data_IF_465655799678
#
_entry.id   IF_465655799678
#
_cell.length_a   1.000
_cell.length_b   1.000
_cell.length_c   1.000
_cell.angle_alpha   90.00
_cell.angle_beta   90.00
_cell.angle_gamma   90.00
#
_symmetry.space_group_name_H-M   'P 1'
#
loop_
_entity.id
_entity.type
_entity.pdbx_description
1 polymer ?
#
# COMPACT_ATOMS: atom_id res chain seq x y z
N UNK A 1 -3.56 -14.60 29.55
CA UNK A 1 -2.39 -14.01 29.53
C UNK A 1 -1.77 -13.57 28.73
N UNK A 2 -1.82 -13.72 26.94
CA UNK A 2 -1.04 -13.21 26.34
C UNK A 2 -1.11 -11.76 25.84
N UNK A 3 -1.94 -11.04 26.16
CA UNK A 3 -2.76 -9.92 25.65
C UNK A 3 -2.54 -8.73 26.37
N UNK A 4 -1.25 -8.97 27.41
CA UNK A 4 -0.75 -7.77 27.93
C UNK A 4 0.62 -7.61 27.11
N UNK A 5 1.20 -8.51 26.68
CA UNK A 5 2.78 -8.27 26.05
C UNK A 5 2.47 -7.73 24.63
N UNK A 6 1.61 -7.63 24.02
CA UNK A 6 1.54 -6.58 22.49
C UNK A 6 1.63 -5.10 23.10
N UNK A 7 0.71 -5.11 24.07
CA UNK A 7 0.58 -3.48 24.05
C UNK A 7 1.69 -2.88 24.91
N UNK A 8 2.09 -4.32 25.79
CA UNK A 8 3.40 -3.90 26.65
C UNK A 8 4.93 -3.26 25.34
N UNK A 9 4.60 -3.81 24.13
CA UNK A 9 5.65 -4.09 23.62
C UNK A 9 6.02 -2.71 22.54
N UNK A 10 4.57 -2.47 22.77
CA UNK A 10 3.92 -0.70 21.58
C UNK A 10 4.54 0.24 22.56
N UNK A 11 3.84 0.16 24.04
CA UNK A 11 4.16 1.20 24.81
C UNK A 11 5.87 1.33 25.19
N UNK A 12 6.60 0.22 25.14
CA UNK A 12 7.75 0.18 25.67
C UNK A 12 8.79 0.81 24.05
N UNK A 13 7.83 0.76 23.27
CA UNK A 13 8.91 1.54 21.96
C UNK A 13 8.77 2.96 22.24
N UNK A 14 7.91 3.68 22.77
CA UNK A 14 7.22 4.87 22.71
C UNK A 14 7.93 5.77 23.86
N UNK A 15 8.17 4.54 25.01
CA UNK A 15 8.72 5.71 26.30
C UNK A 15 10.12 5.68 25.96
N UNK A 16 11.12 4.94 25.13
CA UNK A 16 12.33 5.24 25.13
C UNK A 16 12.14 6.91 24.19
N UNK A 17 11.33 6.80 23.41
CA UNK A 17 11.34 7.98 22.42
C UNK A 17 11.19 9.46 22.95
N UNK A 18 10.56 9.61 24.14
CA UNK A 18 10.15 10.62 25.07
C UNK A 18 11.62 11.15 25.87
N UNK A 19 12.36 10.42 26.38
CA UNK A 19 13.31 10.94 26.86
C UNK A 19 14.36 11.44 26.01
N UNK A 20 14.56 11.42 25.03
CA UNK A 20 15.80 11.61 24.19
C UNK A 20 15.76 13.62 23.84
N UNK A 21 15.13 14.20 24.45
CA UNK A 21 15.01 15.75 23.91
C UNK A 21 14.39 16.49 25.32
N UNK A 22 15.47 16.54 26.19
CA UNK A 22 15.83 17.58 27.21
C UNK A 22 17.12 17.50 28.06
N UNK A 23 18.33 17.79 27.32
CA UNK A 23 19.40 17.99 28.16
C UNK A 23 19.40 19.99 27.10
N UNK A 24 19.79 20.87 28.20
CA UNK A 24 19.85 22.38 27.37
C UNK A 24 21.49 22.34 28.18
N UNK A 25 22.32 22.83 26.83
CA UNK A 25 24.13 23.40 27.21
C UNK A 25 25.23 23.49 26.05
N UNK A 26 25.12 24.50 26.00
CA UNK A 26 25.44 24.83 24.37
C UNK A 26 27.00 24.73 23.81
N UNK A 27 27.15 25.60 22.32
CA UNK A 27 27.73 25.11 21.54
C UNK A 27 28.65 24.04 20.89
N UNK A 28 28.75 23.82 19.74
CA UNK A 28 30.07 22.35 19.06
C UNK A 28 29.30 21.77 17.52
N UNK A 29 30.04 22.08 17.06
CA UNK A 29 29.35 22.33 15.54
C UNK A 29 28.63 20.20 15.23
N UNK A 30 27.49 20.19 15.21
CA UNK A 30 27.17 18.96 15.00
C UNK A 30 25.69 18.66 14.80
N UNK A 31 24.92 19.58 14.53
CA UNK A 31 23.77 19.91 14.41
C UNK A 31 23.55 18.51 12.79
N UNK A 32 22.54 17.87 12.89
CA UNK A 32 22.34 17.26 11.77
C UNK A 32 21.87 18.42 11.09
N UNK A 33 22.12 18.06 9.29
CA UNK A 33 21.26 18.84 8.70
C UNK A 33 19.70 18.45 8.79
N UNK A 34 19.29 19.48 8.59
CA UNK A 34 17.71 19.53 8.82
C UNK A 34 16.88 18.88 7.52
N UNK A 35 17.59 18.76 6.83
CA UNK A 35 17.51 18.54 5.17
C UNK A 35 17.54 16.53 5.35
N UNK A 36 18.51 16.23 5.68
CA UNK A 36 18.65 15.08 6.72
C UNK A 36 17.64 14.24 7.30
N UNK A 37 17.37 15.17 8.51
CA UNK A 37 15.84 14.32 9.11
C UNK A 37 15.39 13.68 8.78
N UNK A 38 14.85 14.99 7.88
CA UNK A 38 13.19 14.42 6.97
C UNK A 38 13.44 13.89 5.67
N UNK A 39 14.68 13.27 5.22
CA UNK A 39 14.90 12.53 4.42
C UNK A 39 14.93 11.26 5.07
N UNK A 40 15.29 10.98 6.03
CA UNK A 40 15.74 10.11 6.93
C UNK A 40 14.05 9.71 7.57
N UNK A 41 13.42 10.74 7.92
CA UNK A 41 11.85 10.27 8.30
C UNK A 41 10.66 9.23 7.12
N UNK A 42 11.42 10.27 5.61
CA UNK A 42 10.75 9.92 4.66
C UNK A 42 10.91 8.47 4.47
N UNK A 43 12.69 8.07 4.47
CA UNK A 43 13.31 6.18 4.33
C UNK A 43 12.69 5.85 5.03
N UNK A 44 12.28 5.64 6.90
CA UNK A 44 12.21 4.90 7.29
C UNK A 44 10.55 4.35 7.23
N UNK A 45 9.44 5.35 7.00
CA UNK A 45 8.45 5.27 6.45
C UNK A 45 7.59 4.62 5.13
N UNK A 46 9.07 4.55 4.33
CA UNK A 46 8.71 4.55 2.85
C UNK A 46 9.08 2.72 2.82
N UNK A 47 10.09 2.88 3.81
CA UNK A 47 10.94 1.20 3.83
C UNK A 47 9.73 0.47 4.59
N UNK A 48 9.08 0.75 5.64
CA UNK A 48 8.41 0.45 6.51
C UNK A 48 6.81 -0.56 5.54
N UNK A 49 6.87 0.90 4.82
CA UNK A 49 5.38 0.30 4.14
C UNK A 49 5.76 -0.26 2.67
N UNK A 50 6.46 0.19 2.39
CA UNK A 50 6.70 -0.51 0.80
C UNK A 50 7.24 -1.93 0.81
N UNK A 51 8.35 -1.90 1.21
CA UNK A 51 9.20 -3.00 1.97
C UNK A 51 8.15 -4.06 2.23
N UNK A 52 8.17 -3.68 4.13
CA UNK A 52 7.78 -4.32 4.74
C UNK A 52 6.29 -4.81 5.01
N UNK A 53 5.57 -3.43 4.63
CA UNK A 53 4.36 -4.09 4.43
C UNK A 53 3.59 -4.64 3.09
N UNK A 54 4.10 -4.32 2.20
CA UNK A 54 4.35 -5.47 0.86
C UNK A 54 4.50 -6.92 1.19
N UNK A 55 5.87 -7.43 1.62
CA UNK A 55 5.95 -8.20 2.37
C UNK A 55 4.77 -9.24 2.99
N UNK A 56 4.21 -8.21 3.89
CA UNK A 56 2.75 -8.97 5.17
C UNK A 56 1.66 -9.21 4.38
N UNK A 57 1.42 -8.06 3.33
CA UNK A 57 0.32 -7.91 2.89
C UNK A 57 0.41 -9.35 1.63
N UNK A 58 1.44 -9.69 0.87
CA UNK A 58 1.93 -10.97 0.37
C UNK A 58 1.25 -12.44 0.78
N UNK A 59 1.89 -12.14 2.20
CA UNK A 59 1.83 -13.62 3.01
C UNK A 59 0.50 -13.24 3.19
N UNK A 60 -0.73 -12.46 3.41
CA UNK A 60 -1.93 -12.34 3.46
C UNK A 60 -2.19 -12.59 2.31
N UNK A 61 -2.63 -12.22 1.16
CA UNK A 61 -2.31 -12.32 -0.48
C UNK A 61 -2.66 -14.26 -0.54
N UNK A 62 -1.71 -14.52 0.19
CA UNK A 62 -0.79 -16.08 -0.67
C UNK A 62 -2.05 -16.88 0.65
N UNK A 63 -2.10 -16.15 1.76
CA UNK A 63 -2.94 -17.44 2.80
C UNK A 63 -4.58 -17.65 2.35
N UNK A 64 -4.68 -16.32 2.68
CA UNK A 64 -6.23 -15.81 2.59
C UNK A 64 -7.06 -15.64 1.58
N UNK A 65 -6.18 -15.38 0.39
CA UNK A 65 -6.39 -15.42 -0.69
C UNK A 65 -6.82 -16.65 -1.65
N UNK A 66 -5.56 -17.13 -2.35
CA UNK A 66 -4.78 -18.06 -2.81
C UNK A 66 -4.77 -19.15 -2.33
N UNK A 67 -4.24 -20.09 -1.37
CA UNK A 67 -4.57 -20.89 -1.05
C UNK A 67 -5.90 -21.39 -0.37
N UNK A 68 -7.29 -20.64 0.07
CA UNK A 68 -8.18 -21.43 0.31
C UNK A 68 -9.32 -22.03 -1.37
N UNK A 69 -8.16 -21.07 -2.28
CA UNK A 69 -8.51 -21.38 -3.62
C UNK A 69 -8.49 -22.71 -3.86
N UNK A 70 -7.07 -23.41 -3.35
CA UNK A 70 -6.89 -24.62 -4.02
C UNK A 70 -7.15 -26.17 -3.58
N UNK A 71 -7.97 -26.65 -3.90
CA UNK A 71 -8.31 -28.01 -3.77
C UNK A 71 -6.89 -29.31 -3.33
N UNK A 72 -6.90 -29.69 -2.26
CA UNK A 72 -5.69 -30.66 -1.63
C UNK A 72 -4.41 -30.07 -1.66
N UNK A 73 -4.18 -29.01 -1.10
CA UNK A 73 -3.02 -28.33 -1.57
C UNK A 73 -1.93 -28.44 0.19
N UNK A 74 -1.88 -29.49 0.68
CA UNK A 74 -1.19 -29.85 2.00
C UNK A 74 0.61 -29.60 1.81
N UNK A 75 0.77 -29.62 0.56
CA UNK A 75 2.06 -29.52 0.18
C UNK A 75 2.86 -28.89 -1.07
N UNK A 76 1.65 -27.99 -1.16
CA UNK A 76 1.98 -27.10 -2.63
C UNK A 76 3.09 -26.19 -2.25
N UNK A 77 3.77 -25.80 -3.38
CA UNK A 77 4.91 -24.32 -3.13
C UNK A 77 4.00 -23.00 -3.35
N UNK A 78 3.97 -21.89 -2.37
CA UNK A 78 3.23 -20.65 -2.74
C UNK A 78 3.58 -20.17 -4.47
N UNK A 79 4.45 -21.09 -5.09
CA UNK A 79 4.57 -20.31 -6.83
C UNK A 79 3.92 -21.59 -7.53
N UNK A 80 3.67 -22.47 -7.24
CA UNK A 80 2.76 -23.33 -7.61
C UNK A 80 1.15 -23.12 -7.37
N UNK A 81 0.71 -23.03 -6.30
CA UNK A 81 -0.19 -22.35 -5.56
C UNK A 81 -1.11 -21.22 -6.50
N UNK A 82 -0.37 -19.80 -6.73
CA UNK A 82 -0.47 -18.62 -7.25
C UNK A 82 -0.55 -19.51 -9.31
N UNK A 83 0.28 -20.31 -9.62
CA UNK A 83 0.13 -20.51 -10.41
C UNK A 83 -1.09 -21.50 -11.25
N UNK A 84 -1.48 -21.94 -10.26
CA UNK A 84 -2.96 -23.04 -10.04
C UNK A 84 -4.07 -22.18 -9.88
N UNK A 85 -3.59 -20.74 -8.84
CA UNK A 85 -5.07 -20.02 -8.78
C UNK A 85 -4.89 -18.84 -9.98
N UNK A 86 -4.32 -18.51 -10.28
CA UNK A 86 -4.51 -17.56 -11.54
C UNK A 86 -5.10 -17.76 -12.73
N UNK A 87 -4.28 -19.74 -12.77
CA UNK A 87 -5.12 -20.60 -13.92
C UNK A 87 -6.44 -20.99 -14.15
N UNK A 88 -7.40 -20.55 -12.99
CA UNK A 88 -8.46 -20.61 -12.42
C UNK A 88 -9.70 -20.08 -13.37
N UNK A 89 -10.96 -20.74 -13.92
CA UNK A 89 -11.21 -19.95 -15.16
C UNK A 89 -12.10 -18.44 -14.32
N UNK A 90 -12.69 -19.38 -13.04
CA UNK A 90 -13.19 -17.54 -12.41
C UNK A 90 -12.54 -16.38 -12.38
N UNK A 91 -10.97 -16.91 -12.15
CA UNK A 91 -10.11 -15.74 -11.72
C UNK A 91 -9.49 -15.04 -12.66
N UNK A 92 -9.40 -16.09 -14.11
CA UNK A 92 -8.91 -15.57 -14.96
C UNK A 92 -10.14 -14.37 -15.76
N UNK A 93 -11.30 -14.83 -15.20
CA UNK A 93 -12.25 -14.10 -16.36
C UNK A 93 -12.59 -12.78 -15.61
N UNK A 94 -12.38 -12.60 -13.89
CA UNK A 94 -12.14 -11.61 -13.02
C UNK A 94 -11.02 -10.14 -13.84
N UNK A 95 -9.90 -11.21 -14.09
CA UNK A 95 -8.72 -10.09 -14.22
C UNK A 95 -8.71 -9.64 -16.01
N UNK A 96 -9.32 -10.56 -16.70
CA UNK A 96 -10.11 -9.94 -18.34
C UNK A 96 -10.75 -8.71 -18.10
N UNK A 97 -11.78 -9.01 -17.32
CA UNK A 97 -12.63 -7.93 -17.34
C UNK A 97 -12.17 -6.53 -16.28
N UNK A 98 -11.67 -7.13 -15.40
CA UNK A 98 -10.23 -5.63 -14.95
C UNK A 98 -9.46 -5.00 -15.76
N UNK A 99 -8.88 -6.09 -16.50
CA UNK A 99 -8.08 -5.64 -17.96
C UNK A 99 -8.62 -4.55 -18.86
N UNK A 100 -9.84 -5.32 -19.24
CA UNK A 100 -10.48 -4.61 -19.82
C UNK A 100 -11.33 -2.99 -19.70
N UNK A 101 -11.82 -3.36 -18.40
CA UNK A 101 -12.15 -2.12 -17.66
C UNK A 101 -11.02 -1.24 -17.19
N UNK A 102 -9.96 -1.51 -17.25
CA UNK A 102 -9.08 -0.51 -17.49
C UNK A 102 -8.71 -0.30 -15.76
N UNK A 103 -8.48 -1.05 -14.98
CA UNK A 103 -8.14 -0.85 -13.53
C UNK A 103 -7.06 -2.01 -13.36
N UNK A 104 -7.12 -3.06 -14.16
CA UNK A 104 -5.15 -3.60 -14.13
C UNK A 104 -4.73 -3.14 -15.85
N UNK A 105 -3.37 -2.01 -15.65
CA UNK A 105 -2.41 -1.66 -16.22
C UNK A 105 -2.21 -2.58 -17.02
N UNK A 106 -1.49 -2.49 -18.65
CA UNK A 106 -0.39 -3.20 -19.39
C UNK A 106 0.59 -3.96 -18.48
N UNK A 107 1.76 -2.90 -17.72
CA UNK A 107 2.40 -3.29 -16.69
C UNK A 107 1.93 -4.06 -15.84
N UNK A 108 0.89 -3.85 -14.98
CA UNK A 108 0.38 -4.74 -13.66
C UNK A 108 -0.01 -6.13 -14.65
N UNK A 109 -0.49 -6.32 -15.52
CA UNK A 109 -1.19 -7.43 -16.67
C UNK A 109 0.13 -8.38 -16.66
N UNK A 110 1.14 -8.11 -17.46
CA UNK A 110 2.78 -8.47 -17.65
C UNK A 110 2.90 -9.03 -16.35
N UNK A 111 3.10 -8.94 -14.88
CA UNK A 111 3.37 -9.29 -13.89
C UNK A 111 2.65 -10.28 -13.74
N UNK A 112 1.12 -10.72 -13.79
CA UNK A 112 0.27 -11.56 -13.78
C UNK A 112 -0.02 -12.08 -14.97
N UNK A 113 0.38 -12.44 -16.09
CA UNK A 113 0.20 -12.88 -17.60
C UNK A 113 2.23 -12.46 -18.13
N UNK A 114 2.77 -12.79 -17.64
CA UNK A 114 4.42 -12.55 -18.11
C UNK A 114 4.20 -13.61 -19.61
N UNK A 115 5.33 -13.31 -20.00
CA UNK A 115 5.22 -14.45 -21.94
C UNK A 115 6.23 -15.26 -21.67
N UNK A 116 7.05 -15.57 -20.12
CA UNK A 116 7.48 -16.89 -19.49
C UNK A 116 6.80 -17.77 -18.95
N UNK A 117 5.46 -17.37 -18.95
CA UNK A 117 4.09 -18.40 -18.32
C UNK A 117 4.43 -18.14 -16.92
N UNK A 118 5.28 -18.00 -16.33
CA UNK A 118 5.48 -18.25 -14.74
C UNK A 118 5.45 -16.90 -14.22
N UNK A 119 4.31 -16.48 -13.52
CA UNK A 119 4.21 -15.42 -12.36
C UNK A 119 5.13 -15.27 -11.31
N UNK A 120 5.53 -14.42 -10.86
CA UNK A 120 6.19 -14.43 -9.37
C UNK A 120 5.50 -13.09 -8.95
N UNK A 121 4.94 -13.72 -7.61
CA UNK A 121 4.17 -12.98 -6.66
C UNK A 121 5.00 -12.11 -6.15
N UNK A 122 6.82 -11.95 -5.94
CA UNK A 122 7.28 -11.11 -5.30
C UNK A 122 7.65 -10.16 -5.68
N UNK A 123 7.07 -9.60 -7.18
CA UNK A 123 7.34 -8.73 -8.21
C UNK A 123 6.26 -7.57 -7.60
N UNK A 124 5.23 -8.37 -7.08
CA UNK A 124 3.93 -7.88 -7.13
C UNK A 124 4.04 -6.10 -5.73
N UNK A 125 3.85 -5.24 -6.06
CA UNK A 125 3.60 -4.09 -5.25
C UNK A 125 2.58 -3.62 -4.58
N UNK A 126 2.41 -3.44 -3.56
CA UNK A 126 0.91 -3.20 -2.88
C UNK A 126 -0.02 -2.77 -3.18
N UNK A 127 -0.22 -2.29 -4.66
CA UNK A 127 -0.99 -1.53 -4.90
C UNK A 127 -1.50 -3.02 -5.70
N UNK A 128 -0.84 -3.58 -6.38
CA UNK A 128 -1.11 -4.45 -7.24
C UNK A 128 -2.14 -5.77 -5.87
N UNK A 129 -1.10 -5.66 -4.91
CA UNK A 129 -1.46 -6.99 -3.93
C UNK A 129 -3.05 -6.34 -3.34
N UNK A 130 -3.55 -5.44 -3.50
CA UNK A 130 -4.34 -5.07 -2.95
C UNK A 130 -6.13 -4.76 -3.67
N UNK A 131 -5.62 -4.89 -4.79
CA UNK A 131 -6.06 -4.81 -5.75
C UNK A 131 -6.82 -5.93 -6.07
N UNK A 132 -5.55 -6.99 -6.17
CA UNK A 132 -6.26 -8.76 -6.25
C UNK A 132 -6.86 -9.06 -5.00
N UNK A 133 -6.52 -8.89 -3.95
CA UNK A 133 -7.55 -9.10 -2.65
C UNK A 133 -8.76 -8.53 -2.67
N UNK A 134 -8.78 -7.15 -2.79
CA UNK A 134 -10.34 -6.65 -3.14
C UNK A 134 -10.87 -7.37 -4.16
N UNK A 135 -10.29 -8.12 -5.13
CA UNK A 135 -11.49 -8.36 -6.63
C UNK A 135 -11.29 -9.73 -6.38
N UNK A 136 -10.17 -10.60 -5.58
CA UNK A 136 -10.40 -12.23 -5.31
C UNK A 136 -10.47 -12.62 -4.01
N UNK A 137 -10.14 -12.27 -3.00
CA UNK A 137 -10.85 -12.90 -1.56
C UNK A 137 -12.14 -13.54 -1.80
N UNK A 138 -12.08 -14.66 -1.22
CA UNK A 138 -12.96 -15.68 -1.58
C UNK A 138 -14.40 -15.09 -0.79
N UNK A 139 -14.48 -14.21 0.20
CA UNK A 139 -15.61 -13.67 1.00
C UNK A 139 -15.78 -11.49 0.45
N UNK A 140 -15.33 -11.55 -0.57
CA UNK A 140 -14.85 -9.77 -0.92
C UNK A 140 -16.37 -9.19 -1.22
N UNK A 141 -17.58 -9.94 -1.52
CA UNK A 141 -18.78 -9.46 -1.71
C UNK A 141 -19.10 -8.63 0.18
N UNK A 142 -18.76 -9.46 1.31
CA UNK A 142 -19.15 -8.71 2.76
C UNK A 142 -17.93 -8.24 3.17
N UNK A 143 -16.69 -8.35 2.33
CA UNK A 143 -15.79 -7.07 2.98
C UNK A 143 -16.08 -5.49 2.64
N UNK A 144 -15.91 -4.49 3.25
CA UNK A 144 -16.15 -3.43 3.37
C UNK A 144 -14.50 -2.95 3.21
N UNK A 145 -14.33 -2.08 1.99
CA UNK A 145 -13.24 -1.17 1.64
C UNK A 145 -13.97 0.54 2.19
N UNK A 146 -13.65 0.58 3.21
CA UNK A 146 -14.26 2.04 3.61
C UNK A 146 -12.80 2.68 3.86
N UNK A 147 -12.96 4.38 3.34
CA UNK A 147 -12.39 5.24 3.36
C UNK A 147 -12.36 5.32 4.59
N UNK A 148 -11.38 5.11 5.51
CA UNK A 148 -10.63 5.16 6.81
C UNK A 148 -11.40 6.61 7.24
N UNK A 149 -12.29 7.45 8.40
CA UNK A 149 -12.49 8.46 8.61
C UNK A 149 -11.25 9.10 9.18
N UNK A 150 -10.91 9.75 9.55
CA UNK A 150 -9.59 10.92 10.03
C UNK A 150 -9.40 10.71 11.59
N UNK A 151 -10.61 10.16 12.16
CA UNK A 151 -10.66 9.96 13.63
C UNK A 151 -11.03 8.55 13.94
N UNK A 152 -10.32 7.41 13.26
CA UNK A 152 -10.71 5.95 13.33
C UNK A 152 -9.78 5.68 14.02
N UNK A 153 -9.91 5.44 15.52
CA UNK A 153 -9.08 4.67 16.75
C UNK A 153 -8.45 3.08 15.98
N UNK A 154 -7.39 2.89 16.45
CA UNK A 154 -7.26 1.28 16.04
C UNK A 154 -8.09 0.53 16.27
N UNK A 155 -8.37 -0.38 15.37
CA UNK A 155 -9.52 -1.47 15.58
C UNK A 155 -8.57 -2.21 17.07
N UNK A 156 -9.96 -2.63 17.81
CA UNK A 156 -9.16 -3.62 18.71
C UNK A 156 -8.76 -4.86 18.04
N UNK A 157 -7.80 -5.31 18.11
CA UNK A 157 -7.58 -6.51 18.38
C UNK A 157 -7.76 -7.60 16.94
N UNK A 158 -6.80 -8.09 15.80
CA UNK A 158 -7.24 -8.42 14.65
C UNK A 158 -7.67 -9.90 14.44
N UNK A 159 -8.70 -10.42 14.69
CA UNK A 159 -9.27 -11.61 15.36
C UNK A 159 -10.19 -12.30 13.75
N UNK A 160 -10.65 -10.76 13.30
CA UNK A 160 -11.65 -11.20 11.45
C UNK A 160 -10.88 -10.52 10.39
N UNK A 161 -11.52 -11.57 9.14
CA UNK A 161 -11.07 -10.69 8.16
C UNK A 161 -10.93 -9.32 7.75
N UNK A 162 -12.30 -8.73 8.23
CA UNK A 162 -12.84 -7.25 7.93
C UNK A 162 -11.13 -6.26 8.79
N UNK A 163 -11.31 -7.29 10.02
CA UNK A 163 -10.23 -6.36 10.64
C UNK A 163 -8.75 -6.34 9.72
N UNK A 164 -8.22 -7.83 9.33
CA UNK A 164 -6.96 -7.58 8.66
C UNK A 164 -7.48 -6.79 7.44
N UNK A 165 -8.29 -6.77 6.72
CA UNK A 165 -9.08 -5.70 5.47
C UNK A 165 -8.47 -3.84 5.89
N UNK A 166 -8.83 -3.75 7.47
CA UNK A 166 -9.06 -2.40 7.62
C UNK A 166 -7.06 -1.85 8.24
N UNK A 167 -6.06 -2.44 8.13
CA UNK A 167 -4.69 -2.65 8.09
C UNK A 167 -4.17 -2.57 7.23
N UNK A 168 -4.83 -3.37 6.13
CA UNK A 168 -3.94 -3.33 4.42
C UNK A 168 -4.46 -2.28 4.07
N UNK A 169 -5.80 -1.51 4.10
CA UNK A 169 -6.21 -0.59 3.54
C UNK A 169 -5.04 1.02 4.21
N UNK A 170 -5.48 0.70 5.73
CA UNK A 170 -4.31 1.89 6.27
C UNK A 170 -3.10 2.05 6.00
N UNK A 171 -2.00 0.78 5.42
CA UNK A 171 -1.04 0.71 4.78
C UNK A 171 -1.20 1.40 3.20
N UNK A 172 -1.75 1.13 2.71
CA UNK A 172 -2.30 1.94 1.69
C UNK A 172 -2.38 3.21 1.68
N UNK A 173 -3.16 3.76 2.29
CA UNK A 173 -3.22 5.30 2.64
C UNK A 173 -2.21 5.86 3.10
N UNK A 174 -1.43 5.33 3.70
CA UNK A 174 0.02 6.05 3.91
C UNK A 174 1.24 5.37 2.99
N UNK A 175 0.93 4.64 2.03
CA UNK A 175 1.82 4.56 0.91
C UNK A 175 1.37 5.81 -0.57
N UNK A 176 0.04 6.34 0.16
CA UNK A 176 -0.65 6.80 -1.00
C UNK A 176 0.27 8.53 -0.49
N UNK A 177 0.34 8.63 1.07
CA UNK A 177 1.12 9.98 1.63
C UNK A 177 2.35 9.71 1.15
N UNK A 178 2.85 8.65 1.36
CA UNK A 178 4.69 8.92 0.70
C UNK A 178 4.76 8.79 -0.47
N UNK A 179 3.76 8.60 -1.26
CA UNK A 179 4.09 8.99 -2.69
C UNK A 179 3.73 10.32 -3.46
N UNK A 180 2.81 11.05 -2.49
CA UNK A 180 2.81 12.43 -2.84
C UNK A 180 3.69 13.53 -1.56
N UNK A 181 4.33 12.52 -0.97
CA UNK A 181 5.62 13.24 -0.40
C UNK A 181 6.88 13.54 -0.86
N UNK A 182 7.25 12.06 -1.97
CA UNK A 182 8.27 12.32 -1.87
C UNK A 182 9.42 13.23 -2.96
N UNK A 183 9.00 14.55 -3.12
CA UNK A 183 9.38 15.72 -3.51
C UNK A 183 9.97 16.47 -2.44
N UNK A 184 9.64 16.00 -1.03
CA UNK A 184 10.08 16.98 -0.28
C UNK A 184 10.52 16.36 1.13
N UNK A 185 10.35 14.90 1.03
CA UNK A 185 10.99 14.50 2.83
C UNK A 185 9.68 14.33 3.76
N UNK A 186 9.64 14.30 4.45
CA UNK A 186 8.40 14.54 5.86
C UNK A 186 9.04 15.33 6.72
N UNK A 187 8.44 16.78 6.60
CA UNK A 187 8.80 17.55 7.29
C UNK A 187 8.51 17.70 8.84
N UNK A 188 6.86 17.72 8.48
CA UNK A 188 5.88 17.14 9.37
C UNK A 188 6.06 16.57 10.69
N UNK A 189 6.38 16.27 11.78
CA UNK A 189 6.76 15.32 12.80
C UNK A 189 5.03 14.73 13.63
N UNK A 190 4.72 15.39 13.26
CA UNK A 190 2.91 15.02 13.89
C UNK A 190 2.66 14.29 12.46
N UNK A 191 2.32 14.56 11.43
CA UNK A 191 2.57 13.67 10.36
C UNK A 191 3.13 12.17 10.34
N UNK A 192 4.53 12.73 10.89
CA UNK A 192 5.22 11.42 10.82
C UNK A 192 4.73 10.17 11.33
N UNK A 193 4.88 10.60 12.93
CA UNK A 193 4.42 10.02 13.74
C UNK A 193 2.86 9.34 13.63
N UNK A 194 2.04 9.96 13.59
CA UNK A 194 0.47 9.32 13.27
C UNK A 194 0.80 8.40 12.03
N UNK A 195 1.47 8.63 11.04
CA UNK A 195 1.75 8.00 9.80
C UNK A 195 2.76 6.80 10.54
N UNK A 196 3.86 6.98 10.70
CA UNK A 196 4.59 5.77 11.85
C UNK A 196 3.69 4.53 12.47
N UNK A 197 3.00 5.04 13.91
CA UNK A 197 2.35 4.57 14.22
C UNK A 197 1.09 3.54 13.59
N UNK A 198 0.43 4.33 12.46
CA UNK A 198 -0.52 3.39 11.65
C UNK A 198 0.07 2.36 11.03
N UNK A 199 1.39 2.81 10.40
CA UNK A 199 1.60 1.59 9.60
C UNK A 199 2.39 0.69 10.53
N UNK A 200 2.92 0.76 11.53
CA UNK A 200 3.46 -0.10 12.50
C UNK A 200 2.74 -1.42 12.95
N UNK A 201 1.67 -0.27 14.01
CA UNK A 201 -0.02 -1.03 13.96
C UNK A 201 0.38 -2.05 13.24
N UNK A 202 0.02 -1.64 11.64
CA UNK A 202 -0.46 -2.71 10.86
C UNK A 202 -0.09 -3.72 10.78
N UNK A 203 1.26 -2.86 10.37
CA UNK A 203 2.44 -4.47 10.03
C UNK A 203 2.44 -5.72 10.76
N UNK A 204 2.13 -5.06 11.67
CA UNK A 204 2.60 -6.66 12.91
C UNK A 204 1.81 -6.95 13.42
N UNK A 205 -0.31 -6.32 13.43
CA UNK A 205 -0.99 -7.28 13.13
C UNK A 205 -1.02 -7.99 11.74
N UNK A 206 -0.74 -7.56 10.93
CA UNK A 206 -0.55 -8.45 9.81
C UNK A 206 0.77 -9.59 9.94
N UNK A 207 1.33 -9.72 10.91
CA UNK A 207 2.59 -10.93 11.20
C UNK A 207 3.66 -10.77 10.93
N UNK A 208 4.49 -9.47 11.01
CA UNK A 208 5.67 -8.59 11.14
C UNK A 208 6.51 -9.05 12.29
N UNK A 209 7.27 -9.73 12.03
CA UNK A 209 8.23 -9.75 13.22
C UNK A 209 8.81 -7.99 14.18
N UNK A 210 8.44 -8.22 15.20
CA UNK A 210 8.76 -6.83 16.12
C UNK A 210 10.36 -6.15 15.68
N UNK A 211 11.00 -7.53 15.46
CA UNK A 211 12.56 -7.32 15.44
C UNK A 211 12.38 -6.17 14.04
N UNK A 212 12.44 -6.55 13.12
CA UNK A 212 12.38 -6.32 11.93
C UNK A 212 11.45 -4.64 11.88
N UNK A 213 10.45 -4.41 12.54
CA UNK A 213 10.24 -2.83 13.16
C UNK A 213 11.01 -2.31 13.65
N UNK A 214 11.25 -3.00 14.95
CA UNK A 214 12.51 -2.12 15.37
C UNK A 214 13.36 -1.38 14.81
N UNK A 215 14.19 -2.46 14.34
CA UNK A 215 15.99 -2.84 13.20
C UNK A 215 15.38 -1.33 12.02
N UNK A 216 13.85 -1.37 11.74
CA UNK A 216 13.80 0.04 10.38
C UNK A 216 13.73 1.18 11.63
N UNK A 217 13.32 1.15 12.05
CA UNK A 217 13.01 2.28 13.54
C UNK A 217 14.32 2.90 13.48
N UNK A 218 15.58 2.13 13.85
CA UNK A 218 16.87 2.50 13.97
C UNK A 218 17.89 2.12 13.17
N UNK A 219 17.41 2.14 11.78
CA UNK A 219 18.17 2.28 10.58
C UNK A 219 17.75 3.87 10.69
N UNK A 220 19.65 4.07 9.91
CA UNK A 220 20.11 4.55 9.38
C UNK A 220 20.42 5.13 7.78
N UNK A 221 19.92 5.47 6.87
CA UNK A 221 20.06 4.99 5.37
C UNK A 221 21.02 6.30 5.13
N UNK A 222 21.74 5.74 4.42
CA UNK A 222 22.87 6.25 3.44
C UNK A 222 22.04 6.87 2.46
N UNK A 223 22.72 8.21 2.25
CA UNK A 223 21.78 9.15 1.05
C UNK A 223 21.93 8.45 -0.35
N UNK A 224 22.53 7.61 -0.11
CA UNK A 224 22.08 6.95 -1.70
C UNK A 224 21.23 5.80 -1.70
N UNK A 225 20.97 5.29 -0.33
CA UNK A 225 19.71 4.15 0.00
C UNK A 225 18.43 5.03 -0.55
N UNK A 226 18.62 6.38 0.46
CA UNK A 226 16.92 7.47 0.40
C UNK A 226 17.18 7.64 -0.89
N UNK A 227 18.11 8.79 -1.86
CA UNK A 227 18.13 8.66 -3.37
C UNK A 227 17.53 7.56 -3.66
N UNK A 228 18.00 6.77 -4.20
CA UNK A 228 17.50 5.35 -4.56
C UNK A 228 15.81 5.14 -3.85
N UNK A 229 15.54 5.08 -3.33
CA UNK A 229 13.99 4.96 -2.48
C UNK A 229 13.28 6.19 -2.96
N UNK A 230 13.55 7.14 -2.71
CA UNK A 230 13.16 8.76 -3.20
C UNK A 230 13.02 8.58 -4.87
N UNK A 231 13.83 8.14 -5.56
CA UNK A 231 13.49 7.68 -7.27
C UNK A 231 12.77 6.26 -7.83
N UNK A 232 12.74 5.27 -6.76
CA UNK A 232 11.53 4.25 -7.19
C UNK A 232 10.16 4.99 -6.81
N UNK A 233 9.68 5.85 -5.69
CA UNK A 233 8.54 6.18 -5.79
C UNK A 233 8.09 6.85 -6.56
N UNK A 234 8.91 7.52 -7.27
CA UNK A 234 8.66 9.06 -7.94
C UNK A 234 8.33 8.21 -9.28
N UNK A 235 9.02 7.01 -9.86
CA UNK A 235 9.11 6.63 -10.87
C UNK A 235 7.63 5.77 -11.09
N UNK A 236 7.15 5.41 -10.24
CA UNK A 236 6.08 4.34 -9.74
C UNK A 236 4.96 5.96 -9.51
N UNK A 237 4.88 6.51 -9.21
CA UNK A 237 3.67 7.96 -8.99
C UNK A 237 4.06 8.13 -10.55
N UNK A 238 5.21 8.57 -11.33
CA UNK A 238 4.92 8.65 -13.18
C UNK A 238 3.96 7.88 -13.76
N UNK A 239 4.35 6.34 -13.51
CA UNK A 239 3.53 5.21 -14.22
C UNK A 239 2.09 5.56 -13.90
N UNK A 240 2.36 5.62 -12.43
CA UNK A 240 0.33 5.79 -11.89
C UNK A 240 -0.03 7.04 -12.77
N UNK A 241 0.85 8.02 -13.02
CA UNK A 241 0.01 9.25 -13.80
C UNK A 241 -0.07 9.10 -15.19
N UNK A 242 0.78 8.42 -15.55
CA UNK A 242 0.86 8.22 -17.12
C UNK A 242 -0.66 7.65 -17.37
N UNK A 243 -0.43 6.19 -16.76
CA UNK A 243 -1.49 5.38 -17.05
C UNK A 243 -3.22 6.37 -16.68
N UNK A 244 -3.22 7.10 -15.76
CA UNK A 244 -4.54 7.65 -15.29
C UNK A 244 -4.66 8.61 -16.45
N UNK A 245 -3.45 9.26 -17.08
CA UNK A 245 -3.71 10.83 -18.00
C UNK A 245 -4.27 9.50 -19.96
N UNK A 246 -3.70 8.60 -19.96
CA UNK A 246 -4.19 7.93 -20.70
C UNK A 246 -5.54 7.10 -20.37
N UNK A 247 -6.34 7.28 -19.49
CA UNK A 247 -8.12 6.88 -19.70
C UNK A 247 -8.39 7.99 -19.63
N UNK A 248 -8.06 9.15 -19.39
CA UNK A 248 -8.82 10.49 -19.88
C UNK A 248 -8.83 10.68 -20.83
N UNK A 249 -7.52 10.87 -21.66
CA UNK A 249 -7.20 10.76 -23.50
C UNK A 249 -8.31 10.30 -24.26
N UNK A 250 -8.11 8.49 -23.73
CA UNK A 250 -9.33 7.86 -24.27
C UNK A 250 -10.99 7.78 -23.85
N UNK A 251 -11.18 8.27 -22.83
CA UNK A 251 -12.44 8.97 -22.34
C UNK A 251 -12.96 10.47 -23.30
N UNK A 252 -11.98 11.43 -23.46
CA UNK A 252 -12.24 12.44 -24.09
C UNK A 252 -12.35 12.30 -25.70
N UNK A 253 -12.00 11.41 -26.22
CA UNK A 253 -11.79 10.56 -27.32
C UNK A 253 -13.43 10.05 -27.89
N UNK A 254 -13.62 9.10 -26.67
CA UNK A 254 -15.17 8.59 -26.96
C UNK A 254 -15.93 9.54 -26.53
N UNK A 255 -15.66 10.24 -25.48
CA UNK A 255 -16.66 11.87 -25.49
C UNK A 255 -16.73 13.02 -26.37
N UNK A 256 -15.71 12.78 -27.27
CA UNK A 256 -15.84 13.86 -28.69
C UNK A 256 -16.16 12.67 -29.80
N UNK A 257 -16.45 11.29 -29.65
CA UNK A 257 -17.66 10.60 -30.42
C UNK A 257 -19.14 10.67 -30.42
N UNK A 258 -19.42 11.57 -28.72
CA UNK A 258 -20.58 11.27 -28.16
C UNK A 258 -21.41 12.39 -27.95
N UNK A 259 -20.38 13.43 -28.00
CA UNK A 259 -20.64 14.76 -27.49
C UNK A 259 -21.34 15.80 -29.02
N UNK A 260 -21.43 15.14 -30.17
CA UNK A 260 -21.91 15.54 -30.86
C UNK A 260 -23.36 15.76 -31.03
N UNK A 261 -24.23 14.92 -29.74
CA UNK A 261 -25.09 14.94 -29.33
C UNK A 261 -25.40 16.08 -27.68
N UNK A 262 -25.88 17.17 -27.45
CA UNK A 262 -25.95 18.01 -26.62
C UNK A 262 -26.80 17.69 -25.84
N UNK A 263 -27.32 16.49 -25.72
CA UNK A 263 -28.09 16.09 -24.25
C UNK A 263 -27.10 15.28 -23.46
N UNK A 264 -25.91 15.38 -23.48
CA UNK A 264 -24.89 14.59 -22.15
C UNK A 264 -24.16 15.18 -21.57
N UNK A 265 -24.25 17.05 -21.78
CA UNK A 265 -23.27 17.43 -21.12
C UNK A 265 -23.31 17.94 -19.51
N UNK A 266 -24.95 17.39 -18.99
CA UNK A 266 -24.95 17.54 -17.55
C UNK A 266 -24.35 16.40 -16.77
N UNK A 267 -24.45 15.11 -17.20
CA UNK A 267 -23.83 14.12 -16.90
C UNK A 267 -22.11 13.92 -17.12
N UNK A 268 -21.94 14.56 -17.93
CA UNK A 268 -20.88 15.09 -17.71
C UNK A 268 -19.77 16.26 -16.29
N UNK A 269 -20.28 17.09 -15.99
CA UNK A 269 -19.71 17.40 -15.02
C UNK A 269 -19.74 16.14 -14.00
N UNK A 270 -20.84 15.56 -13.65
CA UNK A 270 -20.88 14.81 -12.59
C UNK A 270 -19.96 13.31 -12.59
N UNK A 271 -19.58 13.25 -13.90
CA UNK A 271 -18.53 12.35 -14.41
C UNK A 271 -17.22 12.96 -13.84
N UNK A 272 -17.21 13.58 -14.45
CA UNK A 272 -15.46 14.71 -13.83
C UNK A 272 -16.02 14.72 -12.41
N UNK A 273 -16.10 15.12 -11.57
CA UNK A 273 -16.91 15.64 -10.22
C UNK A 273 -16.44 14.02 -9.53
N UNK A 274 -17.03 12.92 -10.23
CA UNK A 274 -16.79 11.41 -9.62
C UNK A 274 -15.65 10.42 -9.62
N UNK A 275 -14.61 11.35 -10.81
CA UNK A 275 -12.89 10.89 -11.16
C UNK A 275 -12.40 11.36 -10.54
N UNK A 276 -12.28 13.15 -10.22
CA UNK A 276 -11.73 13.87 -8.92
C UNK A 276 -12.01 12.72 -7.99
N UNK A 277 -12.90 12.93 -7.24
CA UNK A 277 -13.71 11.91 -6.26
C UNK A 277 -12.74 10.55 -6.17
N UNK A 278 -12.52 9.45 -7.33
CA UNK A 278 -12.12 8.59 -7.61
C UNK A 278 -10.39 8.66 -7.29
N UNK A 279 -9.55 9.74 -7.31
CA UNK A 279 -8.38 9.95 -7.60
C UNK A 279 -7.84 10.08 -6.13
N UNK A 280 -9.12 9.73 -5.09
CA UNK A 280 -8.79 9.31 -3.52
C UNK A 280 -8.67 7.94 -2.96
N UNK A 281 -9.50 7.07 -4.01
CA UNK A 281 -10.15 6.24 -4.15
C UNK A 281 -9.35 4.79 -4.57
N UNK A 282 -8.35 5.10 -5.36
CA UNK A 282 -6.96 4.66 -6.02
C UNK A 282 -5.97 4.13 -5.30
#
# INVERSE_FOLDING_TARGET
MVHHGHILVILLIFTDSAQAVQTSDPVGANAPDVSSVYTQRFARLSYLVIELGTKVIRTFFLKDVVRPGITNGEHITDKDAVLRFFGKHEVIRELEKLKKTKVIFASQWNLLYPASGHTDVETFDITLLVLLIRKLHPDKANLKWSALKENATLPSSPQTTQGFIDHIQRLKNVRNYIQHSATFGIQDMEKFCTNWEIACASVLVLGADPKEVKKIQEFNFSKQEIDTIVCEIRSSAEDNKRHFDSRFDRLELLIFSFVRDVRFAIFFVVLIALAINYQWWI
#
